data_IF_887972517464
#
_entry.id   IF_887972517464
#
_cell.length_a   1.000
_cell.length_b   1.000
_cell.length_c   1.000
_cell.angle_alpha   90.00
_cell.angle_beta   90.00
_cell.angle_gamma   90.00
#
_symmetry.space_group_name_H-M   'P 1'
#
loop_
_entity.id
_entity.type
_entity.pdbx_description
1 polymer ?
#
# COMPACT_ATOMS: atom_id res chain seq x y z
N UNK A 1 -5.99 14.84 -15.86
CA UNK A 1 -5.12 13.82 -15.84
C UNK A 1 -7.11 12.98 -15.23
N UNK A 2 -7.08 11.95 -15.29
CA UNK A 2 -8.43 11.29 -15.16
C UNK A 2 -8.78 11.35 -13.61
N UNK A 3 -10.14 11.08 -13.57
CA UNK A 3 -10.73 10.98 -11.99
C UNK A 3 -11.88 10.17 -12.01
N UNK A 4 -12.88 9.47 -11.45
CA UNK A 4 -14.09 9.00 -11.07
C UNK A 4 -14.49 9.61 -9.52
N UNK A 5 -15.47 9.45 -9.39
CA UNK A 5 -16.17 10.04 -8.28
C UNK A 5 -17.22 8.22 -7.28
N UNK A 6 -16.62 8.12 -6.63
CA UNK A 6 -17.15 7.56 -5.73
C UNK A 6 -17.64 7.71 -4.38
N UNK A 7 -19.45 7.34 -3.93
CA UNK A 7 -19.64 7.99 -2.61
C UNK A 7 -19.15 9.61 -2.16
N UNK A 8 -19.27 10.07 -3.84
CA UNK A 8 -19.27 11.63 -3.45
C UNK A 8 -17.91 12.07 -3.47
N UNK A 9 -16.80 10.91 -3.49
CA UNK A 9 -15.19 11.22 -3.39
C UNK A 9 -14.70 11.43 -4.58
N UNK A 10 -14.28 12.33 -5.41
CA UNK A 10 -13.14 11.78 -6.52
C UNK A 10 -11.72 11.70 -6.09
N UNK A 11 -11.87 10.64 -7.03
CA UNK A 11 -10.50 9.34 -6.95
C UNK A 11 -9.83 9.90 -8.18
N UNK A 12 -8.38 10.34 -8.04
CA UNK A 12 -7.33 10.66 -9.31
C UNK A 12 -6.38 9.64 -9.52
N UNK A 13 -6.84 9.27 -10.90
CA UNK A 13 -5.36 8.39 -11.14
C UNK A 13 -4.78 8.07 -12.18
N UNK A 14 -3.57 7.55 -12.81
CA UNK A 14 -3.49 7.00 -14.18
C UNK A 14 -3.84 5.67 -14.47
N UNK A 15 -3.87 5.52 -15.97
CA UNK A 15 -3.93 4.60 -16.67
C UNK A 15 -3.07 4.15 -17.64
N UNK A 16 -2.37 3.23 -17.88
CA UNK A 16 -0.94 3.12 -18.79
C UNK A 16 -1.04 1.72 -19.54
N UNK A 17 -0.63 1.76 -20.08
CA UNK A 17 -0.35 0.35 -21.22
C UNK A 17 -1.60 -0.71 -21.41
N UNK A 18 -1.35 -1.53 -21.87
CA UNK A 18 -2.45 -2.54 -22.51
C UNK A 18 -2.05 -4.24 -22.36
N UNK A 19 -3.23 -5.29 -21.98
CA UNK A 19 -2.80 -6.43 -21.31
C UNK A 19 -3.33 -6.73 -20.66
N UNK A 20 -3.40 -7.85 -20.01
CA UNK A 20 -4.41 -8.83 -18.62
C UNK A 20 -3.27 -9.96 -17.93
N UNK A 21 -3.26 -9.90 -16.95
CA UNK A 21 -3.93 -8.96 -15.92
C UNK A 21 -3.68 -8.03 -15.78
N UNK A 22 -5.15 -7.03 -15.48
CA UNK A 22 -4.33 -5.60 -15.62
C UNK A 22 -3.86 -5.89 -13.88
N UNK A 23 -2.76 -4.47 -13.44
CA UNK A 23 -2.31 -4.14 -12.50
C UNK A 23 -2.87 -2.77 -11.46
N UNK A 24 -3.61 -3.01 -10.25
CA UNK A 24 -3.40 -1.88 -9.96
C UNK A 24 -2.73 -1.29 -8.69
N UNK A 25 -1.67 -0.47 -8.35
CA UNK A 25 -0.57 -0.23 -7.73
C UNK A 25 -2.15 0.74 -6.64
N UNK A 26 -1.48 0.43 -5.13
CA UNK A 26 -2.07 1.35 -4.04
C UNK A 26 -0.87 1.76 -3.10
N UNK A 27 -0.77 3.04 -3.04
CA UNK A 27 0.51 3.26 -1.97
C UNK A 27 -0.36 3.22 -0.88
N UNK A 28 0.82 3.37 0.12
CA UNK A 28 1.49 3.86 1.48
C UNK A 28 0.51 4.77 1.93
N UNK A 29 0.29 4.75 3.39
CA UNK A 29 0.11 6.24 4.10
C UNK A 29 0.26 7.18 3.53
N UNK A 30 -0.49 8.37 3.76
CA UNK A 30 0.34 9.78 3.40
C UNK A 30 1.43 9.93 2.23
N UNK A 31 0.95 8.63 1.42
CA UNK A 31 1.94 8.83 0.07
C UNK A 31 1.29 8.90 -1.08
N UNK A 32 1.55 8.85 -2.41
CA UNK A 32 0.49 9.07 -3.44
C UNK A 32 0.97 7.89 -4.64
N UNK A 33 0.26 7.99 -5.49
CA UNK A 33 0.60 7.16 -6.60
C UNK A 33 1.45 7.14 -7.32
N UNK A 34 2.86 8.19 -7.15
CA UNK A 34 4.06 8.43 -8.14
C UNK A 34 4.82 7.77 -7.20
N UNK A 35 4.43 6.99 -5.79
CA UNK A 35 5.87 5.84 -5.28
C UNK A 35 5.30 4.47 -6.28
N UNK A 36 4.81 4.38 -6.78
CA UNK A 36 4.57 2.89 -7.66
C UNK A 36 5.34 3.56 -9.06
N UNK A 37 5.74 4.65 -9.37
CA UNK A 37 6.36 4.76 -11.13
C UNK A 37 7.05 3.77 -11.45
N UNK A 38 8.47 3.55 -10.67
CA UNK A 38 9.54 2.42 -11.15
C UNK A 38 8.78 1.45 -11.85
N UNK A 39 7.86 0.43 -11.08
CA UNK A 39 6.59 -0.45 -11.21
C UNK A 39 5.53 -0.30 -12.68
N UNK A 40 5.04 1.02 -12.55
CA UNK A 40 4.20 0.79 -13.49
C UNK A 40 4.48 1.26 -14.65
N UNK A 41 5.72 2.00 -14.91
CA UNK A 41 6.48 1.95 -15.96
C UNK A 41 7.34 0.36 -16.20
N UNK A 42 7.37 -0.16 -15.66
CA UNK A 42 7.74 -1.67 -15.87
C UNK A 42 6.91 -3.06 -16.08
N UNK A 43 5.50 -2.65 -15.82
CA UNK A 43 4.30 -3.30 -15.76
C UNK A 43 3.87 -2.74 -17.01
N UNK A 44 3.67 -1.43 -17.61
CA UNK A 44 2.74 -1.02 -18.46
C UNK A 44 3.25 -1.49 -19.86
N UNK A 45 4.29 -1.87 -19.95
CA UNK A 45 5.33 -2.69 -21.14
C UNK A 45 3.92 -3.23 -21.77
N UNK A 46 3.39 -4.70 -21.26
CA UNK A 46 2.94 -6.03 -21.49
C UNK A 46 1.72 -5.90 -20.70
N UNK A 47 1.17 -5.21 -19.37
CA UNK A 47 -0.18 -4.91 -18.81
C UNK A 47 -0.64 -3.79 -18.68
N UNK A 48 -2.09 -3.59 -19.10
CA UNK A 48 -2.51 -2.67 -18.37
C UNK A 48 -2.24 -1.93 -17.10
N UNK A 49 -2.21 -0.97 -16.90
CA UNK A 49 -1.28 -0.81 -15.48
C UNK A 49 -2.48 0.91 -14.85
N UNK A 50 -2.98 0.63 -13.64
CA UNK A 50 -3.75 1.55 -12.84
C UNK A 50 -3.21 2.08 -11.75
N UNK A 51 -2.85 3.37 -11.37
CA UNK A 51 -2.12 3.64 -10.04
C UNK A 51 -3.04 4.33 -9.80
N UNK A 52 -3.45 4.47 -8.40
CA UNK A 52 -4.66 5.47 -8.08
C UNK A 52 -3.86 6.59 -6.92
N UNK A 53 -4.47 7.22 -6.77
CA UNK A 53 -4.48 8.13 -5.63
C UNK A 53 -5.61 7.97 -4.45
N UNK A 54 -5.36 7.23 -3.25
CA UNK A 54 -6.58 6.66 -2.62
C UNK A 54 -7.10 8.09 -1.98
N UNK A 55 -8.56 7.84 -1.47
CA UNK A 55 -9.09 8.90 -0.94
C UNK A 55 -8.38 9.39 0.15
N UNK A 56 -8.29 10.87 0.34
CA UNK A 56 -7.13 12.10 1.11
C UNK A 56 -5.86 11.70 0.89
N UNK A 57 -5.79 11.20 0.20
CA UNK A 57 -4.33 11.38 -0.50
C UNK A 57 -4.01 11.54 -2.24
N UNK A 58 -3.17 12.33 -2.17
CA UNK A 58 -2.22 12.86 -3.60
C UNK A 58 -3.38 13.94 -3.88
N UNK A 59 -4.12 13.32 -5.24
CA UNK A 59 -5.09 14.64 -5.69
C UNK A 59 -6.62 14.15 -5.76
N UNK A 60 -6.42 12.46 -5.17
CA UNK A 60 -7.93 12.72 -4.98
C UNK A 60 -8.49 13.69 -3.64
N UNK A 61 -9.61 13.60 -3.72
CA UNK A 61 -10.54 14.89 -2.52
C UNK A 61 -9.87 14.07 -1.01
N UNK A 62 -10.38 14.92 -0.17
CA UNK A 62 -9.70 14.49 1.32
C UNK A 62 -11.08 14.94 2.37
N UNK A 63 -11.93 14.17 1.99
CA UNK A 63 -13.24 14.40 2.89
C UNK A 63 -12.97 14.23 4.25
N UNK A 64 -13.68 15.00 5.08
CA UNK A 64 -13.67 15.19 6.85
C UNK A 64 -13.84 13.44 7.34
N UNK A 65 -13.50 12.78 8.58
CA UNK A 65 -14.36 11.92 8.85
C UNK A 65 -13.22 10.56 8.92
N UNK A 66 -13.46 9.32 9.23
CA UNK A 66 -12.62 8.26 9.14
C UNK A 66 -12.01 7.86 8.08
N UNK A 67 -10.95 6.95 7.91
CA UNK A 67 -10.46 6.55 6.68
C UNK A 67 -10.06 4.83 7.09
N UNK A 68 -11.19 3.90 7.18
CA UNK A 68 -10.93 2.72 7.67
C UNK A 68 -10.31 2.01 6.08
N UNK A 69 -9.61 0.84 6.56
CA UNK A 69 -9.48 0.31 5.40
C UNK A 69 -10.47 -0.14 4.31
N UNK A 70 -11.47 -0.80 4.87
CA UNK A 70 -12.18 -1.15 4.36
C UNK A 70 -13.31 0.32 3.05
N UNK A 71 -12.63 1.19 3.63
CA UNK A 71 -13.47 2.42 2.31
C UNK A 71 -12.40 2.90 1.33
N UNK A 72 -11.06 2.25 1.20
CA UNK A 72 -9.68 2.20 0.05
C UNK A 72 -10.63 1.12 -0.27
N UNK A 73 -10.82 -0.18 0.09
CA UNK A 73 -11.27 -1.11 -0.82
C UNK A 73 -12.54 -0.70 -1.31
N UNK A 74 -13.54 -0.51 -0.93
CA UNK A 74 -14.54 -0.32 -1.87
C UNK A 74 -14.30 0.84 -3.12
N UNK A 75 -13.12 2.07 -2.40
CA UNK A 75 -12.83 2.70 -4.25
C UNK A 75 -12.38 1.81 -5.01
N UNK A 76 -11.72 1.02 -4.50
CA UNK A 76 -10.34 0.59 -5.74
C UNK A 76 -11.90 -0.68 -6.33
N UNK A 77 -12.03 -1.13 -5.11
CA UNK A 77 -13.50 -2.26 -6.15
C UNK A 77 -14.43 -2.12 -7.11
N UNK A 78 -14.40 -0.21 -6.97
CA UNK A 78 -15.64 -0.01 -7.58
C UNK A 78 -14.79 0.70 -8.88
N UNK A 79 -13.13 1.30 -8.65
CA UNK A 79 -12.17 1.49 -9.67
C UNK A 79 -12.11 0.27 -10.80
N UNK A 80 -12.19 -1.29 -10.28
CA UNK A 80 -12.13 -1.67 -10.75
C UNK A 80 -13.10 -1.97 -12.08
N UNK A 81 -14.12 -1.92 -11.40
CA UNK A 81 -15.52 -2.68 -12.28
C UNK A 81 -15.68 -1.06 -13.24
N UNK A 82 -15.70 -0.06 -12.67
CA UNK A 82 -16.04 1.21 -13.60
C UNK A 82 -15.04 0.92 -14.81
N UNK A 83 -13.74 0.95 -14.64
CA UNK A 83 -12.46 0.59 -15.62
C UNK A 83 -12.74 -0.12 -16.56
N UNK A 84 -13.33 -1.62 -16.45
CA UNK A 84 -13.68 -2.60 -16.56
C UNK A 84 -12.80 -3.53 -16.95
N UNK A 85 -11.69 -3.61 -15.44
CA UNK A 85 -10.38 -4.11 -15.74
C UNK A 85 -10.32 -5.96 -15.68
N UNK A 86 -11.49 -6.35 -15.40
CA UNK A 86 -11.81 -7.74 -14.96
C UNK A 86 -10.73 -8.37 -13.41
N UNK A 87 -10.21 -9.58 -13.91
CA UNK A 87 -9.74 -9.83 -12.53
C UNK A 87 -8.20 -9.03 -12.79
N UNK A 88 -7.70 -8.33 -11.70
CA UNK A 88 -6.90 -7.60 -11.56
C UNK A 88 -5.56 -8.03 -10.16
N UNK A 89 -4.19 -7.83 -10.56
CA UNK A 89 -2.83 -8.03 -9.69
C UNK A 89 -2.53 -6.79 -9.07
N UNK A 90 -3.69 -6.85 -7.70
CA UNK A 90 -3.53 -5.55 -6.44
C UNK A 90 -2.20 -5.37 -5.98
N UNK A 91 -0.87 -4.68 -6.23
CA UNK A 91 -0.11 -4.57 -5.34
C UNK A 91 -0.05 -3.17 -4.79
N UNK A 92 0.02 -3.21 -3.39
CA UNK A 92 -0.13 -2.23 -2.21
C UNK A 92 1.07 -2.02 -1.39
N UNK A 93 1.64 -1.05 -1.17
CA UNK A 93 2.90 -0.57 -0.13
C UNK A 93 2.29 -0.52 1.57
N UNK A 94 2.82 -1.09 1.95
CA UNK A 94 2.48 -0.40 3.76
C UNK A 94 0.87 -0.87 3.61
N UNK A 95 0.23 0.27 3.90
CA UNK A 95 -1.46 0.76 4.31
C UNK A 95 -1.90 0.13 2.62
N UNK A 96 -1.37 0.09 1.78
CA UNK A 96 -1.90 -0.33 0.30
C UNK A 96 -1.62 -1.51 0.46
N UNK A 97 -0.76 -2.69 0.96
CA UNK A 97 -0.25 -3.59 1.23
C UNK A 97 -1.28 -4.45 2.09
N UNK A 98 -1.89 -4.27 3.50
CA UNK A 98 -2.56 -4.48 4.31
C UNK A 98 -4.54 -4.06 3.28
N UNK A 99 -4.28 -2.91 2.32
CA UNK A 99 -5.79 -2.99 1.27
C UNK A 99 -6.06 -3.85 0.86
N UNK A 100 -4.70 -4.05 -0.29
CA UNK A 100 -4.82 -5.07 -0.94
C UNK A 100 -5.05 -6.80 -0.57
N UNK A 101 -4.81 -7.03 0.75
CA UNK A 101 -5.08 -8.37 1.38
C UNK A 101 -6.52 -8.44 1.63
N UNK A 102 -7.19 -7.18 1.97
CA UNK A 102 -8.32 -6.74 2.81
C UNK A 102 -9.36 -6.99 1.05
N UNK A 103 -8.61 -6.50 0.01
CA UNK A 103 -9.51 -6.38 -1.59
C UNK A 103 -9.08 -7.95 -2.00
N UNK A 104 -8.77 -8.41 -1.79
CA UNK A 104 -8.52 -9.99 -1.96
C UNK A 104 -9.29 -11.32 -1.02
N UNK A 105 -9.91 -10.72 0.21
CA UNK A 105 -10.62 -11.49 0.83
C UNK A 105 -11.84 -11.23 0.81
N UNK A 106 -12.15 -9.43 0.33
CA UNK A 106 -13.79 -9.82 0.04
C UNK A 106 -14.39 -9.32 -1.11
N UNK A 107 -13.64 -9.61 -2.49
CA UNK A 107 -13.92 -9.33 -4.04
C UNK A 107 -12.42 -10.65 -4.12
N UNK A 108 -12.79 -11.70 -4.18
CA UNK A 108 -12.02 -12.25 -4.81
C UNK A 108 -12.17 -12.79 -6.08
N UNK A 109 -13.57 -12.11 -6.55
CA UNK A 109 -13.96 -12.57 -7.86
C UNK A 109 -13.27 -11.20 -8.84
N UNK A 110 -12.82 -10.45 -8.61
CA UNK A 110 -12.02 -8.89 -9.07
C UNK A 110 -10.97 -9.00 -8.62
N UNK A 111 -9.98 -10.09 -8.09
CA UNK A 111 -8.51 -10.02 -7.84
C UNK A 111 -7.95 -11.44 -8.29
N UNK A 112 -7.04 -11.32 -9.42
CA UNK A 112 -6.23 -12.24 -9.75
C UNK A 112 -4.73 -12.95 -8.61
N UNK A 113 -4.45 -11.95 -8.04
CA UNK A 113 -3.36 -12.39 -7.01
C UNK A 113 -3.30 -11.30 -6.40
N UNK A 114 -2.69 -11.35 -5.36
CA UNK A 114 -2.22 -9.83 -4.20
C UNK A 114 -0.82 -9.91 -4.05
N UNK A 115 -0.20 -8.94 -3.97
CA UNK A 115 0.92 -8.67 -3.70
C UNK A 115 1.69 -7.73 -2.87
N UNK A 116 2.03 -7.39 -1.56
CA UNK A 116 2.04 -6.78 -0.01
C UNK A 116 3.82 -7.04 -0.24
N UNK A 117 3.20 -5.11 -0.58
CA UNK A 117 5.10 -4.60 -0.71
C UNK A 117 5.45 -3.97 0.95
N UNK A 118 6.23 -4.70 1.49
CA UNK A 118 6.51 -4.45 2.61
C UNK A 118 5.07 -3.69 3.54
N UNK A 119 4.06 -4.48 3.94
CA UNK A 119 2.52 -4.54 4.24
C UNK A 119 2.31 -3.84 5.95
N UNK A 120 1.76 -2.96 6.63
CA UNK A 120 1.72 -2.12 7.38
C UNK A 120 1.53 -3.62 8.61
N UNK A 121 1.92 -3.37 9.72
CA UNK A 121 1.73 -4.77 10.37
C UNK A 121 0.23 -4.96 10.74
N UNK A 122 0.28 -6.75 10.71
CA UNK A 122 -1.02 -7.32 10.40
C UNK A 122 -1.67 -7.61 11.99
N UNK A 123 -0.47 -7.77 13.18
CA UNK A 123 -1.06 -7.55 14.28
C UNK A 123 0.17 -6.17 14.90
N UNK A 124 -0.27 -5.80 15.57
CA UNK A 124 0.67 -4.50 16.24
C UNK A 124 0.90 -4.85 17.85
N UNK A 125 2.25 -5.12 17.63
CA UNK A 125 2.86 -5.11 18.96
C UNK A 125 2.10 -3.91 19.55
N UNK A 126 1.82 -4.27 21.17
CA UNK A 126 1.24 -3.29 22.47
C UNK A 126 2.37 -1.92 22.54
N UNK A 127 3.68 -2.41 22.28
CA UNK A 127 4.04 -1.01 22.49
C UNK A 127 4.59 0.00 21.23
N UNK A 128 4.07 -0.76 20.02
CA UNK A 128 4.36 -0.26 18.41
C UNK A 128 3.02 0.47 18.57
N UNK A 129 2.01 -0.11 18.43
CA UNK A 129 0.56 0.38 18.71
C UNK A 129 0.25 1.53 20.00
N UNK A 130 1.16 1.50 21.10
CA UNK A 130 1.07 2.56 21.70
C UNK A 130 2.09 3.63 21.20
N UNK A 131 3.03 3.87 20.68
CA UNK A 131 4.10 4.90 20.12
C UNK A 131 3.25 5.39 18.92
N UNK A 132 2.72 4.50 18.22
CA UNK A 132 2.41 5.08 16.96
C UNK A 132 0.91 5.57 17.20
N UNK A 133 0.45 5.30 18.24
CA UNK A 133 -0.42 5.77 18.86
C UNK A 133 -0.69 7.33 19.70
N UNK A 134 0.60 7.38 20.19
CA UNK A 134 0.67 8.86 20.98
C UNK A 134 1.59 9.85 19.41
N UNK A 135 1.94 9.62 18.46
CA UNK A 135 2.04 10.29 17.15
C UNK A 135 0.36 10.68 16.23
N UNK A 136 -0.21 9.92 16.40
CA UNK A 136 -1.46 10.23 15.91
C UNK A 136 -1.96 11.13 16.88
N UNK A 137 -1.89 10.91 18.41
CA UNK A 137 -2.10 12.04 19.33
C UNK A 137 -1.56 13.36 18.90
N UNK A 138 -0.25 13.50 18.93
CA UNK A 138 0.32 14.45 18.55
C UNK A 138 -0.05 15.44 16.90
N UNK A 139 -0.30 14.81 16.07
CA UNK A 139 -0.64 15.00 14.47
C UNK A 139 -2.43 15.36 14.94
N UNK A 140 -3.03 15.71 15.93
CA UNK A 140 -4.23 15.81 16.25
C UNK A 140 -4.24 17.17 17.00
N UNK A 141 -3.15 16.88 17.89
CA UNK A 141 -2.60 18.39 18.96
C UNK A 141 -2.13 19.28 17.73
N UNK A 142 -1.61 19.42 16.49
CA UNK A 142 -1.11 19.95 15.83
C UNK A 142 0.56 19.92 15.30
N UNK A 143 1.20 18.90 16.73
CA UNK A 143 2.60 18.80 16.62
C UNK A 143 3.01 17.73 15.36
N UNK A 144 3.93 17.79 14.27
CA UNK A 144 3.94 17.40 13.15
C UNK A 144 5.41 16.41 13.25
N UNK A 145 5.99 16.80 14.32
CA UNK A 145 7.77 16.49 15.27
C UNK A 145 7.89 15.03 15.10
N UNK A 146 6.82 14.73 15.89
CA UNK A 146 6.91 13.43 16.10
C UNK A 146 6.35 12.21 14.81
N UNK A 147 5.12 12.87 13.75
CA UNK A 147 5.34 12.26 12.51
C UNK A 147 6.48 12.68 11.60
N UNK A 148 7.23 13.36 11.34
CA UNK A 148 8.49 13.69 10.93
C UNK A 148 9.52 12.98 10.77
N UNK A 149 9.38 12.76 12.36
CA UNK A 149 10.22 11.86 13.14
C UNK A 149 10.37 10.87 13.14
N UNK A 150 9.33 9.80 12.93
CA UNK A 150 8.89 8.56 12.92
C UNK A 150 9.12 8.34 11.45
N UNK A 151 8.61 9.60 10.40
CA UNK A 151 9.29 8.87 9.52
C UNK A 151 10.73 8.89 8.66
N UNK A 152 11.47 9.54 9.27
CA UNK A 152 12.83 9.87 8.87
C UNK A 152 13.68 8.84 9.65
N UNK A 153 13.18 8.39 10.47
CA UNK A 153 13.93 7.24 11.78
C UNK A 153 13.72 5.90 11.35
N UNK A 154 12.00 5.24 11.25
CA UNK A 154 11.95 4.21 11.42
C UNK A 154 11.39 3.51 9.62
N UNK A 155 10.94 4.35 8.77
CA UNK A 155 10.73 4.03 7.71
C UNK A 155 12.47 4.04 6.45
N UNK A 156 13.46 4.00 7.07
CA UNK A 156 14.48 4.31 5.97
C UNK A 156 15.85 3.61 6.70
N UNK A 157 16.41 2.96 6.12
CA UNK A 157 17.73 2.35 6.42
C UNK A 157 18.82 3.66 6.64
N UNK A 158 19.60 3.62 7.12
CA UNK A 158 20.61 4.45 7.30
C UNK A 158 21.78 4.90 6.29
N UNK A 159 21.59 3.62 5.25
CA UNK A 159 22.14 3.52 4.01
C UNK A 159 21.70 3.85 2.89
N UNK A 160 20.01 4.49 3.21
CA UNK A 160 18.98 4.87 2.15
C UNK A 160 19.46 6.21 1.69
N UNK A 161 19.70 6.22 0.00
CA UNK A 161 19.96 7.16 -0.46
C UNK A 161 19.03 8.92 0.19
N UNK A 162 19.88 9.72 0.57
CA UNK A 162 19.36 10.74 0.82
C UNK A 162 18.30 11.88 0.33
N UNK A 163 18.08 11.74 -1.19
CA UNK A 163 17.69 12.70 -2.07
C UNK A 163 16.71 11.66 -2.42
N UNK A 164 16.31 10.28 -1.82
CA UNK A 164 15.06 9.70 -1.98
C UNK A 164 14.08 9.81 -0.51
N UNK A 165 14.99 9.81 0.54
CA UNK A 165 14.15 10.12 1.75
C UNK A 165 13.67 11.79 2.03
N UNK A 166 14.13 12.84 1.22
CA UNK A 166 13.89 13.56 1.09
C UNK A 166 12.56 13.90 0.61
N UNK A 167 12.53 13.45 -0.64
CA UNK A 167 11.19 13.44 -1.76
C UNK A 167 9.98 12.96 -1.09
N UNK A 168 10.19 11.53 -0.20
CA UNK A 168 9.70 11.18 0.58
C UNK A 168 8.77 11.94 1.26
N UNK A 169 10.29 12.66 2.75
CA UNK A 169 9.43 13.26 3.78
C UNK A 169 8.59 14.13 3.17
N UNK A 170 9.02 15.10 1.81
CA UNK A 170 7.90 16.35 1.47
C UNK A 170 6.45 15.60 1.16
N UNK A 171 6.55 14.33 0.45
CA UNK A 171 5.44 14.29 0.00
C UNK A 171 4.34 13.41 1.15
N UNK A 172 5.29 13.02 1.91
CA UNK A 172 4.12 12.34 3.14
C UNK A 172 3.89 13.24 4.10
N UNK A 173 4.52 14.17 4.20
CA UNK A 173 4.25 15.68 4.85
C UNK A 173 3.25 16.78 4.65
N UNK A 174 3.40 16.58 2.85
CA UNK A 174 2.64 17.40 2.67
C UNK A 174 0.60 17.00 2.68
N UNK A 175 0.52 16.34 2.98
CA UNK A 175 -0.70 15.10 3.46
C UNK A 175 -1.66 15.98 4.52
N UNK A 176 -2.56 16.48 4.76
CA UNK A 176 -3.47 17.03 5.70
C UNK A 176 -3.36 16.43 6.96
N UNK A 177 -3.32 16.86 8.06
CA UNK A 177 -3.28 16.38 9.72
C UNK A 177 -4.73 15.11 9.92
N UNK A 178 -5.68 15.66 9.32
CA UNK A 178 -6.72 15.33 9.76
C UNK A 178 -6.72 13.97 9.05
N UNK A 179 -6.26 13.60 7.64
CA UNK A 179 -6.32 12.55 6.40
C UNK A 179 -4.78 11.75 7.45
N UNK A 180 -3.70 12.08 7.42
CA UNK A 180 -2.51 11.53 8.26
C UNK A 180 -3.16 10.64 9.54
N UNK A 181 -4.11 11.54 10.26
CA UNK A 181 -4.41 10.70 11.78
C UNK A 181 -5.17 9.91 11.69
N UNK A 182 -6.22 10.55 10.57
CA UNK A 182 -7.51 9.08 10.35
C UNK A 182 -7.20 8.35 10.27
N UNK A 183 -6.35 8.36 8.74
CA UNK A 183 -5.75 6.81 7.75
C UNK A 183 -4.84 6.01 8.92
N UNK A 184 -3.94 7.03 9.78
CA UNK A 184 -3.51 5.85 10.60
C UNK A 184 -4.21 5.23 11.94
N UNK A 185 -5.43 5.87 12.00
CA UNK A 185 -6.20 5.15 13.54
C UNK A 185 -6.90 4.22 12.13
N UNK A 186 -7.18 4.09 11.22
CA UNK A 186 -7.88 3.00 10.20
C UNK A 186 -6.71 1.83 9.92
N UNK A 187 -5.74 1.98 9.67
CA UNK A 187 -4.37 1.18 9.93
C UNK A 187 -4.31 0.34 11.14
N UNK A 188 -3.95 1.16 12.39
CA UNK A 188 -4.32 0.75 13.89
C UNK A 188 -5.23 0.38 14.09
N UNK A 189 -6.48 0.02 13.13
CA UNK A 189 -7.93 -0.42 14.08
C UNK A 189 -8.24 -1.74 12.93
N UNK A 190 -7.41 -2.00 12.00
CA UNK A 190 -6.99 -3.19 10.85
C UNK A 190 -7.03 -4.76 11.71
N UNK A 191 -7.99 -5.32 11.43
CA UNK A 191 -8.09 -6.77 11.59
C UNK A 191 -7.24 -7.61 10.89
N UNK A 192 -5.46 -7.93 10.80
CA UNK A 192 -5.09 -8.70 9.91
C UNK A 192 -5.25 -9.91 9.66
N UNK A 193 -5.13 -10.90 10.92
CA UNK A 193 -5.29 -12.00 10.73
C UNK A 193 -6.91 -12.38 10.53
N UNK A 194 -8.22 -11.82 10.61
CA UNK A 194 -9.58 -12.05 10.00
C UNK A 194 -9.41 -12.00 8.92
N UNK A 195 -8.90 -10.82 8.37
CA UNK A 195 -8.82 -10.82 6.07
C UNK A 195 -8.07 -11.37 6.08
N UNK A 196 -6.59 -11.83 6.76
CA UNK A 196 -5.79 -12.99 5.68
C UNK A 196 -6.31 -14.49 5.80
N UNK A 197 -7.47 -15.10 7.26
CA UNK A 197 -7.72 -15.96 7.27
C UNK A 197 -9.49 -16.49 5.80
N UNK A 198 -9.76 -15.07 5.65
CA UNK A 198 -10.04 -15.47 4.32
C UNK A 198 -9.79 -15.10 2.81
N UNK A 199 -8.73 -14.44 2.78
CA UNK A 199 -8.10 -14.03 1.59
C UNK A 199 -7.58 -15.24 1.03
N UNK A 200 -8.46 -16.03 -0.33
CA UNK A 200 -7.84 -17.29 -0.78
C UNK A 200 -7.51 -16.75 -2.18
N UNK A 201 -6.76 -15.93 -2.34
CA UNK A 201 -6.26 -15.49 -3.89
C UNK A 201 -4.84 -15.90 -3.57
N UNK A 202 -4.26 -15.91 -4.83
CA UNK A 202 -2.95 -16.27 -4.51
C UNK A 202 -2.12 -14.83 -4.06
N UNK A 203 -0.94 -14.79 -2.99
CA UNK A 203 -0.59 -13.84 -2.35
C UNK A 203 1.33 -13.84 -2.31
N UNK A 204 1.95 -12.78 -2.63
CA UNK A 204 3.26 -11.87 -2.40
C UNK A 204 3.53 -11.67 -1.26
N UNK A 205 4.11 -12.17 -0.38
CA UNK A 205 4.38 -11.22 0.81
C UNK A 205 6.29 -10.73 0.14
N UNK A 206 6.37 -9.20 0.20
CA UNK A 206 7.73 -8.89 -0.21
C UNK A 206 8.27 -8.22 0.88
N UNK A 207 9.12 -8.48 1.83
CA UNK A 207 9.98 -8.36 3.14
C UNK A 207 10.86 -6.80 2.98
N UNK A 208 10.53 -5.98 3.34
CA UNK A 208 12.00 -5.04 3.77
C UNK A 208 12.85 -5.79 4.81
N UNK A 209 14.11 -4.49 5.13
CA UNK A 209 14.84 -4.88 6.16
C UNK A 209 15.14 -3.72 6.89
N UNK A 210 14.53 -3.65 8.11
CA UNK A 210 13.74 -4.79 8.63
C UNK A 210 12.76 -5.36 8.38
N UNK A 211 11.83 -6.14 8.29
CA UNK A 211 10.45 -6.53 7.73
C UNK A 211 9.31 -5.86 9.01
N UNK A 212 8.29 -5.00 8.32
CA UNK A 212 7.27 -5.13 9.63
C UNK A 212 6.80 -6.35 9.93
N UNK A 213 6.29 -7.37 8.94
CA UNK A 213 5.73 -8.65 9.01
C UNK A 213 6.48 -9.77 9.12
N UNK A 214 7.30 -10.37 9.79
CA UNK A 214 7.99 -11.36 9.47
C UNK A 214 7.48 -12.70 8.86
N UNK A 215 8.18 -13.08 8.10
CA UNK A 215 8.04 -13.99 6.76
C UNK A 215 7.63 -15.52 7.57
N UNK A 216 7.57 -15.65 8.42
CA UNK A 216 7.50 -17.05 9.56
C UNK A 216 5.73 -16.71 9.97
N UNK A 217 5.65 -15.67 10.18
CA UNK A 217 4.11 -14.90 10.63
C UNK A 217 3.34 -14.48 9.36
N UNK A 218 3.42 -14.20 8.47
CA UNK A 218 2.85 -14.07 6.87
C UNK A 218 2.95 -15.51 6.84
N UNK A 219 3.07 -16.88 7.35
CA UNK A 219 3.05 -18.10 6.81
C UNK A 219 2.27 -18.67 7.55
N UNK A 220 2.32 -18.05 8.92
CA UNK A 220 1.10 -18.52 9.62
C UNK A 220 -0.13 -18.18 9.57
N UNK A 221 -0.56 -17.12 8.67
CA UNK A 221 -1.84 -16.60 8.73
C UNK A 221 -2.44 -16.32 7.58
N UNK A 222 -1.30 -16.79 6.40
CA UNK A 222 -1.59 -17.04 5.32
C UNK A 222 -0.89 -17.84 4.92
N UNK A 223 -1.31 -19.33 4.92
CA UNK A 223 -0.28 -20.77 4.56
C UNK A 223 0.06 -20.74 3.15
N UNK A 224 -0.80 -20.08 2.10
CA UNK A 224 -0.42 -20.23 0.76
C UNK A 224 0.55 -18.86 0.19
N UNK A 225 0.88 -17.53 1.26
CA UNK A 225 1.67 -16.69 0.79
C UNK A 225 3.13 -17.19 0.06
N UNK A 226 3.73 -16.98 -0.68
CA UNK A 226 5.25 -16.91 -1.32
C UNK A 226 5.58 -15.50 -0.63
N UNK A 227 6.79 -15.91 0.28
CA UNK A 227 7.73 -15.07 0.92
C UNK A 227 8.90 -14.25 -0.08
N UNK A 228 9.56 -13.24 -0.41
CA UNK A 228 10.15 -12.64 -1.19
C UNK A 228 10.90 -11.70 0.11
N UNK A 229 12.27 -11.42 -0.04
CA UNK A 229 12.93 -10.73 0.59
C UNK A 229 13.63 -9.42 -0.45
N UNK A 230 13.65 -8.33 0.16
CA UNK A 230 14.75 -7.01 -0.55
C UNK A 230 15.47 -7.21 -0.11
N UNK A 231 16.78 -6.73 -0.41
CA UNK A 231 18.49 -6.69 -0.38
C UNK A 231 18.71 -5.45 -0.34
N UNK A 232 18.91 -4.71 1.07
CA UNK A 232 19.68 -3.14 0.66
C UNK A 232 18.64 -2.22 0.71
N UNK A 233 17.56 -2.42 0.91
CA UNK A 233 16.08 -1.77 1.30
C UNK A 233 15.56 -1.63 2.68
N UNK A 234 15.21 -0.39 3.01
CA UNK A 234 13.93 -0.34 3.88
C UNK A 234 12.70 -0.18 3.47
N UNK A 235 11.60 0.41 4.01
CA UNK A 235 10.31 0.39 4.44
C UNK A 235 9.83 0.86 2.54
N UNK A 236 10.34 1.23 2.05
CA UNK A 236 9.86 2.09 0.47
C UNK A 236 10.99 1.21 -0.26
N UNK A 237 10.94 -0.21 -0.54
CA UNK A 237 11.82 -1.19 -1.03
C UNK A 237 10.97 -0.86 -2.46
N UNK A 238 10.41 -0.98 -3.12
CA UNK A 238 9.78 -0.66 -4.20
C UNK A 238 10.15 0.90 -4.92
N UNK A 239 10.80 1.69 -4.58
CA UNK A 239 11.58 3.04 -4.66
C UNK A 239 13.08 3.10 -4.33
N UNK A 240 13.21 1.89 -3.29
CA UNK A 240 15.17 2.23 -3.64
C UNK A 240 15.56 0.88 -3.94
N UNK A 241 15.51 -0.15 -4.45
CA UNK A 241 15.34 -1.38 -5.30
C UNK A 241 14.60 -1.81 -6.52
N UNK A 242 13.92 -0.74 -7.30
CA UNK A 242 12.95 -1.37 -7.89
C UNK A 242 12.66 -2.33 -8.71
N UNK A 243 14.25 -3.06 -9.19
CA UNK A 243 14.68 -3.59 -10.61
C UNK A 243 14.11 -5.47 -9.19
N UNK A 244 14.91 -5.37 -7.93
CA UNK A 244 14.55 -6.73 -7.44
C UNK A 244 12.94 -6.96 -7.48
N UNK A 245 12.00 -5.97 -6.78
CA UNK A 245 10.54 -5.35 -6.30
C UNK A 245 10.22 -6.22 -7.57
N UNK A 246 10.20 -5.61 -8.69
CA UNK A 246 10.03 -5.91 -10.57
C UNK A 246 10.35 -7.54 -10.42
N UNK A 247 11.19 -7.50 -10.20
CA UNK A 247 11.63 -8.90 -10.97
C UNK A 247 10.77 -10.13 -10.20
N UNK A 248 10.83 -10.04 -8.73
CA UNK A 248 9.70 -10.79 -8.00
C UNK A 248 8.25 -11.00 -7.92
N UNK A 249 8.22 -9.47 -8.55
CA UNK A 249 6.37 -9.61 -9.16
C UNK A 249 6.70 -10.16 -10.59
N UNK A 250 7.19 -10.36 -11.56
CA UNK A 250 7.07 -10.79 -12.29
C UNK A 250 7.32 -12.36 -12.20
N UNK A 251 8.31 -12.92 -11.45
CA UNK A 251 7.94 -14.32 -10.81
C UNK A 251 7.04 -14.63 -10.68
N UNK A 252 6.24 -14.18 -9.51
CA UNK A 252 5.00 -14.27 -8.84
C UNK A 252 3.97 -14.26 -10.16
N UNK A 253 3.82 -13.41 -10.87
CA UNK A 253 2.77 -13.25 -11.64
C UNK A 253 2.99 -14.86 -12.79
N UNK A 254 4.07 -15.16 -13.36
CA UNK A 254 4.33 -16.64 -13.88
C UNK A 254 3.93 -17.64 -13.11
N UNK A 255 4.19 -17.54 -12.19
CA UNK A 255 4.16 -18.97 -11.42
C UNK A 255 2.63 -19.24 -10.63
N UNK A 256 1.81 -18.33 -10.20
CA UNK A 256 0.87 -18.51 -9.21
C UNK A 256 -0.57 -17.49 -9.87
N UNK A 257 -0.32 -16.70 -10.86
CA UNK A 257 -1.14 -16.17 -11.51
C UNK A 257 -1.58 -16.56 -12.81
#
# INVERSE_FOLDING_TARGET
MPTITHNGVKLAYDSRGKGRPAFVFIHGWTCDRSFFAPQAKHFARRHRVVSLDLRGHGQSDKPQGPYPISAYVDDIAFLISTLRLGKVVAVGHSMGGITALQLGADHPDKVAGIVMVDPAPLIWPPELNAGVGAIVAAIEAGDQKPRRQFIADALFMKTSDKALVKRVLKVMMASPSHVAANAMKGILAFDGPAAAARCKVPALHLAATPPLNPPHLMTQWLPNVVNGWTVGAGHFNMMEVPDQVNSMIGAFLRHYV
#
